data_IF_331830866295
#
_entry.id   IF_331830866295
#
_cell.length_a   1.000
_cell.length_b   1.000
_cell.length_c   1.000
_cell.angle_alpha   90.00
_cell.angle_beta   90.00
_cell.angle_gamma   90.00
#
_symmetry.space_group_name_H-M   'P 1'
#
loop_
_entity.id
_entity.type
_entity.pdbx_description
1 polymer ?
#
# COMPACT_ATOMS: atom_id res chain seq x y z
N UNK A 1 -16.93 -45.23 -11.88
CA UNK A 1 -17.43 -44.80 -10.52
C UNK A 1 -17.98 -43.48 -10.74
N UNK A 2 -18.69 -43.65 -9.62
CA UNK A 2 -19.60 -42.50 -9.88
C UNK A 2 -19.07 -40.98 -9.04
N UNK A 3 -19.03 -39.99 -9.70
CA UNK A 3 -18.70 -39.32 -8.78
C UNK A 3 -19.36 -38.71 -8.01
N UNK A 4 -18.55 -38.11 -6.48
CA UNK A 4 -19.11 -38.74 -5.22
C UNK A 4 -19.20 -36.68 -5.42
N UNK A 5 -20.01 -36.20 -6.06
CA UNK A 5 -20.35 -34.34 -6.04
C UNK A 5 -21.73 -34.33 -5.48
N UNK A 6 -21.92 -33.74 -4.09
CA UNK A 6 -23.39 -33.18 -3.78
C UNK A 6 -23.05 -32.26 -2.80
N UNK A 7 -24.41 -31.98 -2.14
CA UNK A 7 -24.08 -30.49 -1.41
C UNK A 7 -22.98 -30.23 -0.52
N UNK A 8 -22.48 -31.40 0.09
CA UNK A 8 -21.26 -31.36 0.96
C UNK A 8 -20.04 -30.78 0.26
N UNK A 9 -19.71 -31.06 -1.00
CA UNK A 9 -18.49 -30.58 -1.47
C UNK A 9 -18.75 -29.15 -1.48
N UNK A 10 -19.49 -28.27 -1.68
CA UNK A 10 -19.59 -26.62 -1.92
C UNK A 10 -19.07 -26.23 -0.08
N UNK A 11 -18.04 -25.52 -0.15
CA UNK A 11 -17.35 -25.02 1.01
C UNK A 11 -17.50 -23.27 0.38
N UNK A 12 -18.30 -22.87 1.58
CA UNK A 12 -18.59 -21.53 2.04
C UNK A 12 -17.57 -20.67 2.85
N UNK A 13 -16.43 -19.74 2.16
CA UNK A 13 -15.49 -19.41 2.85
C UNK A 13 -16.08 -17.83 3.74
N UNK A 14 -15.69 -17.86 4.85
CA UNK A 14 -16.62 -16.84 5.89
C UNK A 14 -15.09 -15.73 6.55
N UNK A 15 -16.20 -14.41 6.23
CA UNK A 15 -14.64 -13.52 6.33
C UNK A 15 -13.78 -13.58 5.45
N UNK A 16 -12.36 -13.34 6.36
CA UNK A 16 -10.88 -12.82 5.45
C UNK A 16 -10.40 -14.31 4.85
N UNK A 17 -11.10 -15.73 5.31
CA UNK A 17 -10.75 -16.72 5.10
C UNK A 17 -10.73 -17.35 3.78
N UNK A 18 -11.75 -16.33 2.37
CA UNK A 18 -11.19 -16.03 1.26
C UNK A 18 -10.20 -15.52 0.74
N UNK A 19 -9.39 -14.67 1.49
CA UNK A 19 -8.44 -13.82 0.88
C UNK A 19 -6.89 -15.04 1.65
N UNK A 20 -7.23 -15.44 2.66
CA UNK A 20 -6.26 -16.12 3.16
C UNK A 20 -5.72 -17.73 1.94
N UNK A 21 -6.93 -18.28 1.30
CA UNK A 21 -7.19 -19.34 0.49
C UNK A 21 -6.25 -18.64 -0.89
N UNK A 22 -6.92 -17.75 -0.86
CA UNK A 22 -6.86 -17.13 -2.45
C UNK A 22 -6.23 -15.82 -2.57
N UNK A 23 -4.72 -15.69 -2.23
CA UNK A 23 -4.06 -14.48 -1.85
C UNK A 23 -4.22 -13.92 -3.33
N UNK A 24 -3.64 -14.22 -4.31
CA UNK A 24 -3.27 -14.06 -5.55
C UNK A 24 -4.21 -13.33 -6.49
N UNK A 25 -5.68 -13.21 -5.89
CA UNK A 25 -7.05 -12.93 -6.29
C UNK A 25 -6.67 -11.48 -5.69
N UNK A 26 -6.52 -10.96 -4.61
CA UNK A 26 -6.50 -9.75 -3.94
C UNK A 26 -5.20 -8.51 -3.85
N UNK A 27 -3.84 -9.66 -4.16
CA UNK A 27 -2.75 -8.76 -4.28
C UNK A 27 -2.18 -9.35 -5.49
N UNK A 28 -2.45 -9.98 -6.39
CA UNK A 28 -2.31 -10.43 -7.81
C UNK A 28 -0.82 -11.87 -7.26
N UNK A 29 -0.13 -11.74 -6.59
CA UNK A 29 0.64 -12.74 -6.36
C UNK A 29 1.06 -13.03 -5.14
N UNK A 30 1.91 -13.62 -4.51
CA UNK A 30 2.39 -14.22 -3.22
C UNK A 30 3.66 -14.16 -2.89
N UNK A 31 4.64 -13.60 -4.28
CA UNK A 31 6.17 -13.40 -4.30
C UNK A 31 6.46 -12.07 -4.23
N UNK A 32 7.72 -11.54 -4.55
CA UNK A 32 8.40 -10.54 -3.81
C UNK A 32 6.88 -9.33 -4.27
N UNK A 33 6.63 -9.00 -5.48
CA UNK A 33 5.65 -8.08 -5.92
C UNK A 33 4.26 -8.14 -5.03
N UNK A 34 3.48 -8.96 -5.01
CA UNK A 34 2.68 -8.75 -3.89
C UNK A 34 2.88 -8.87 -2.39
N UNK A 35 4.39 -9.33 -1.98
CA UNK A 35 4.54 -8.61 -0.30
C UNK A 35 4.76 -7.26 -0.66
N UNK A 36 5.28 -6.63 -1.25
CA UNK A 36 5.41 -5.05 -1.46
C UNK A 36 3.88 -4.12 -1.64
N UNK A 37 3.23 -4.89 -2.15
CA UNK A 37 1.56 -4.47 -2.51
C UNK A 37 0.98 -4.30 -1.34
N UNK A 38 1.50 -5.23 -0.37
CA UNK A 38 0.43 -5.24 1.06
C UNK A 38 0.42 -3.56 1.47
N UNK A 39 1.96 -3.04 1.49
CA UNK A 39 2.18 -1.85 2.12
C UNK A 39 1.56 -0.65 1.06
N UNK A 40 1.19 -0.81 -0.21
CA UNK A 40 0.16 -0.23 -1.26
C UNK A 40 -1.20 0.10 -0.89
N UNK A 41 -1.85 -1.46 -0.60
CA UNK A 41 -3.21 -1.69 -0.04
C UNK A 41 -3.10 -0.82 1.48
N UNK A 42 -2.25 -0.79 2.19
CA UNK A 42 -2.64 0.02 3.43
C UNK A 42 -2.83 1.43 3.43
N UNK A 43 -2.31 2.13 1.82
CA UNK A 43 -2.35 3.32 1.75
C UNK A 43 -3.52 3.48 0.62
N UNK A 44 -3.65 2.73 -0.06
CA UNK A 44 -4.57 3.32 -1.56
C UNK A 44 -6.25 2.83 -1.26
N UNK A 45 -6.23 1.71 -0.51
CA UNK A 45 -7.73 0.61 -0.72
C UNK A 45 -8.12 0.31 0.70
N UNK A 46 -7.37 -1.18 1.16
CA UNK A 46 -8.10 -1.52 2.12
C UNK A 46 -7.36 -2.54 3.15
N UNK A 47 -7.31 -2.04 4.13
CA UNK A 47 -6.64 -2.75 5.43
C UNK A 47 -6.86 -4.39 5.68
N UNK A 48 -8.34 -4.67 5.44
CA UNK A 48 -8.84 -6.12 5.28
C UNK A 48 -7.65 -7.22 5.10
N UNK A 49 -7.29 -7.16 3.95
CA UNK A 49 -6.33 -7.79 2.87
C UNK A 49 -4.87 -8.04 3.43
N UNK A 50 -4.50 -6.54 3.64
CA UNK A 50 -3.90 -6.32 4.82
C UNK A 50 -3.31 -7.74 6.19
N UNK A 51 -4.38 -7.30 6.44
CA UNK A 51 -4.99 -7.64 8.02
C UNK A 51 -5.01 -9.42 7.58
N UNK A 52 -5.48 -9.74 6.73
CA UNK A 52 -6.05 -11.06 6.26
C UNK A 52 -4.46 -11.97 5.90
N UNK A 53 -3.77 -11.39 5.63
CA UNK A 53 -2.46 -11.58 5.05
C UNK A 53 -1.06 -11.36 5.70
N UNK A 54 -1.57 -11.15 6.83
CA UNK A 54 -0.19 -10.80 8.21
C UNK A 54 -0.53 -12.18 9.12
N UNK A 55 0.38 -12.36 9.89
CA UNK A 55 0.63 -13.04 10.72
C UNK A 55 0.08 -11.99 12.27
N UNK A 56 0.66 -11.04 12.41
CA UNK A 56 0.27 -10.59 13.29
C UNK A 56 -0.17 -8.82 12.63
N UNK A 57 -0.90 -8.42 13.51
CA UNK A 57 -1.21 -6.84 13.22
C UNK A 57 -1.33 -5.97 13.91
N UNK A 58 -0.88 -4.85 14.80
CA UNK A 58 -1.32 -4.00 15.29
C UNK A 58 -1.55 -2.33 14.76
N UNK A 59 -3.04 -2.13 15.44
CA UNK A 59 -3.77 -0.91 14.50
C UNK A 59 -3.75 -0.26 16.11
N UNK A 60 -3.09 1.17 15.86
CA UNK A 60 -3.65 2.39 16.69
C UNK A 60 -4.05 3.28 15.90
N UNK A 61 -5.12 4.00 16.76
CA UNK A 61 -6.29 5.28 16.27
C UNK A 61 -5.85 6.21 17.12
N UNK A 62 -5.73 7.40 16.54
CA UNK A 62 -5.71 8.64 17.35
C UNK A 62 -6.99 9.86 16.62
N UNK A 63 -7.81 9.38 18.02
CA UNK A 63 -9.96 10.37 17.44
C UNK A 63 -9.69 10.70 18.82
N UNK A 64 -10.56 11.86 18.48
CA UNK A 64 -11.51 12.45 20.22
C UNK A 64 -10.62 12.65 21.04
N UNK A 65 -9.26 12.93 20.97
CA UNK A 65 -8.65 13.09 22.47
C UNK A 65 -8.26 11.78 22.78
N UNK A 66 -8.15 10.77 22.37
CA UNK A 66 -8.14 9.34 22.94
C UNK A 66 -7.41 8.77 21.52
N UNK A 67 -6.61 7.27 22.32
CA UNK A 67 -5.68 6.43 21.71
C UNK A 67 -6.81 5.13 21.70
N UNK A 68 -6.75 4.67 20.61
CA UNK A 68 -7.76 3.55 20.67
C UNK A 68 -6.28 2.10 20.20
N UNK A 69 -6.45 1.16 20.38
CA UNK A 69 -5.21 -0.10 20.26
C UNK A 69 -6.47 -1.25 19.97
N UNK A 70 -6.29 -2.12 18.51
CA UNK A 70 -6.80 -3.07 18.18
C UNK A 70 -5.62 -4.02 18.17
N UNK A 71 -5.34 -5.45 18.41
CA UNK A 71 -4.44 -6.39 17.92
C UNK A 71 -5.43 -7.15 16.88
N UNK A 72 -4.46 -8.22 15.80
CA UNK A 72 -5.00 -9.27 15.02
C UNK A 72 -4.15 -10.42 15.26
N UNK A 73 -4.47 -11.46 14.80
CA UNK A 73 -3.94 -12.58 13.86
C UNK A 73 -4.36 -13.44 13.05
N UNK A 74 -3.68 -13.00 11.93
CA UNK A 74 -4.67 -14.00 11.01
C UNK A 74 -6.17 -13.06 10.34
N UNK A 75 -6.02 -11.84 10.28
CA UNK A 75 -7.46 -10.87 10.18
C UNK A 75 -8.21 -11.14 11.94
N UNK A 76 -7.85 -11.88 12.24
CA UNK A 76 -9.03 -12.08 13.62
C UNK A 76 -8.50 -11.59 14.87
N UNK A 77 -9.43 -10.76 15.38
CA UNK A 77 -9.03 -9.61 16.50
C UNK A 77 -9.13 -10.64 17.85
N UNK A 78 -7.72 -9.94 18.42
CA UNK A 78 -7.24 -10.27 19.62
C UNK A 78 -8.05 -10.20 20.89
N UNK A 79 -8.95 -8.97 20.84
CA UNK A 79 -10.00 -8.51 21.92
C UNK A 79 -10.88 -7.37 21.18
N UNK A 80 -11.68 -6.74 21.58
CA UNK A 80 -12.37 -5.68 21.34
C UNK A 80 -11.37 -4.36 21.25
N UNK A 81 -11.98 -3.15 20.75
CA UNK A 81 -10.79 -1.86 20.48
C UNK A 81 -10.83 -1.33 21.45
N UNK A 82 -9.69 -1.12 22.35
CA UNK A 82 -9.33 -0.66 23.43
C UNK A 82 -9.75 1.07 23.47
N UNK A 83 -9.45 1.86 24.98
CA UNK A 83 -8.78 3.23 24.53
C UNK A 83 -7.75 2.79 25.87
N UNK A 84 -6.55 3.10 25.19
CA UNK A 84 -5.45 2.84 26.03
C UNK A 84 -4.29 3.96 26.22
N UNK A 85 -5.42 5.42 25.61
CA UNK A 85 -4.69 6.49 26.72
C UNK A 85 -5.55 7.62 25.71
N UNK A 86 -4.55 9.04 25.92
CA UNK A 86 -5.41 10.24 25.60
C UNK A 86 -4.04 10.74 24.99
N UNK A 87 -4.67 11.66 24.11
CA UNK A 87 -3.78 12.17 22.90
C UNK A 87 -4.15 14.00 22.09
N UNK A 88 -3.56 14.45 21.84
CA UNK A 88 -3.60 15.55 20.86
C UNK A 88 -3.55 15.35 19.21
N UNK A 89 -2.83 14.45 18.73
CA UNK A 89 -3.02 13.80 17.71
C UNK A 89 -4.23 13.37 17.12
N UNK A 90 -4.15 13.65 15.58
CA UNK A 90 -5.13 12.94 14.98
C UNK A 90 -4.48 12.08 13.91
N UNK A 91 -5.55 10.82 13.81
CA UNK A 91 -4.84 10.16 12.38
C UNK A 91 -4.81 8.30 12.67
N UNK A 92 -4.15 7.45 12.27
CA UNK A 92 -3.87 5.72 12.07
C UNK A 92 -2.39 5.49 11.78
N UNK A 93 -2.14 4.99 12.92
CA UNK A 93 -0.95 4.17 12.98
C UNK A 93 -1.44 2.46 12.35
N UNK A 94 -0.79 1.52 11.88
CA UNK A 94 -0.34 0.65 10.96
C UNK A 94 0.59 -0.45 11.26
N UNK A 95 0.98 -0.85 11.86
CA UNK A 95 2.02 -2.33 12.28
C UNK A 95 1.53 -3.52 11.72
N UNK A 96 2.59 -4.13 10.76
CA UNK A 96 1.97 -5.62 10.46
C UNK A 96 3.22 -6.09 9.69
N UNK A 97 3.36 -7.73 10.90
CA UNK A 97 3.86 -8.74 9.72
C UNK A 97 3.65 -9.84 8.55
N UNK A 98 4.02 -9.60 7.40
CA UNK A 98 3.22 -10.28 6.62
C UNK A 98 3.58 -11.99 6.84
N UNK A 99 2.41 -12.84 6.89
CA UNK A 99 2.51 -14.42 6.96
C UNK A 99 3.41 -15.03 6.50
N UNK A 100 4.04 -15.58 6.81
CA UNK A 100 5.28 -16.64 6.42
C UNK A 100 4.77 -17.84 5.75
N UNK A 101 3.67 -18.31 5.61
CA UNK A 101 2.76 -19.49 5.39
C UNK A 101 2.13 -18.81 4.52
N UNK A 102 2.05 -17.55 3.96
CA UNK A 102 1.45 -17.22 2.74
C UNK A 102 2.55 -16.81 1.44
N UNK A 103 3.88 -15.95 2.39
CA UNK A 103 4.43 -15.53 1.63
C UNK A 103 6.12 -16.44 1.66
N UNK A 104 5.91 -17.13 1.11
CA UNK A 104 7.15 -18.31 0.93
C UNK A 104 8.56 -18.37 0.28
N UNK A 105 8.41 -17.06 -0.28
CA UNK A 105 9.65 -16.34 -1.54
C UNK A 105 10.69 -15.36 -0.24
N UNK A 106 9.81 -14.73 0.22
CA UNK A 106 10.37 -13.94 1.35
C UNK A 106 9.05 -13.04 1.72
N UNK A 107 9.43 -12.80 3.04
CA UNK A 107 9.15 -11.60 4.19
C UNK A 107 9.72 -10.23 4.49
N UNK A 108 11.35 -10.36 3.32
CA UNK A 108 11.99 -9.13 3.87
C UNK A 108 11.51 -7.92 2.60
N UNK A 109 11.08 -6.94 3.32
CA UNK A 109 11.02 -5.52 2.07
C UNK A 109 11.87 -4.97 1.49
N UNK A 110 11.85 -4.92 0.51
CA UNK A 110 13.28 -4.17 -0.51
C UNK A 110 12.96 -2.89 -0.40
N UNK A 111 13.95 -2.04 0.01
CA UNK A 111 13.88 -0.51 0.32
C UNK A 111 13.74 0.43 -1.46
N UNK A 112 14.21 0.00 -2.03
CA UNK A 112 14.49 0.30 -3.33
C UNK A 112 12.71 0.21 -3.88
N UNK A 113 12.24 -0.86 -3.84
CA UNK A 113 11.10 -1.27 -4.57
C UNK A 113 9.94 -0.12 -3.74
N UNK A 114 9.96 -0.08 -2.33
CA UNK A 114 9.49 1.34 -1.59
C UNK A 114 9.35 2.48 -1.94
N UNK A 115 10.84 3.10 -2.13
CA UNK A 115 11.15 3.95 -2.26
C UNK A 115 10.76 4.60 -3.38
N UNK A 116 10.95 4.10 -4.49
CA UNK A 116 10.30 4.13 -5.89
C UNK A 116 9.04 5.01 -5.93
N UNK A 117 8.02 3.94 -5.19
CA UNK A 117 6.43 4.54 -4.98
C UNK A 117 6.05 4.86 -4.35
N UNK A 118 6.74 5.29 -3.43
CA UNK A 118 6.41 6.33 -2.22
C UNK A 118 6.77 7.91 -2.61
N UNK A 119 7.91 7.92 -3.97
CA UNK A 119 8.23 9.33 -4.62
C UNK A 119 7.46 8.99 -5.38
N UNK A 120 7.13 8.36 -6.46
CA UNK A 120 6.17 8.63 -7.43
C UNK A 120 4.40 9.05 -6.61
N UNK A 121 3.99 8.45 -5.87
CA UNK A 121 2.89 8.94 -5.49
C UNK A 121 2.91 10.48 -4.47
N UNK A 122 4.28 11.17 -3.57
CA UNK A 122 4.80 12.27 -3.72
C UNK A 122 4.48 13.21 -4.40
N UNK A 123 4.66 12.86 -6.08
CA UNK A 123 4.79 13.73 -7.13
C UNK A 123 3.26 14.05 -7.30
N UNK A 124 2.33 12.72 -6.91
CA UNK A 124 0.82 12.95 -7.85
C UNK A 124 0.44 13.92 -6.07
N UNK A 125 0.64 13.84 -5.21
CA UNK A 125 -0.01 14.82 -4.01
C UNK A 125 0.60 15.69 -3.76
N UNK A 126 0.81 16.68 -4.49
CA UNK A 126 1.52 18.15 -4.04
C UNK A 126 1.46 18.30 -2.84
N UNK A 127 0.91 18.50 -2.08
CA UNK A 127 0.47 19.19 -0.17
C UNK A 127 1.07 17.91 0.64
N UNK A 128 1.61 17.11 0.17
CA UNK A 128 1.38 16.03 1.10
C UNK A 128 2.73 15.37 1.38
N UNK A 129 3.76 15.58 2.55
CA UNK A 129 5.19 14.97 2.78
C UNK A 129 5.04 13.56 3.15
N UNK A 130 5.84 12.35 2.21
CA UNK A 130 6.15 11.08 3.02
C UNK A 130 7.17 10.86 3.05
N UNK A 131 7.32 10.68 4.60
CA UNK A 131 8.81 10.38 5.59
C UNK A 131 8.87 8.48 5.43
N UNK A 132 9.50 8.63 4.57
CA UNK A 132 10.16 7.13 4.22
C UNK A 132 11.43 6.52 5.16
N UNK A 133 11.32 5.93 5.42
CA UNK A 133 12.38 5.50 7.13
C UNK A 133 12.70 3.88 6.77
N UNK A 134 13.90 3.07 6.73
CA UNK A 134 14.59 1.83 6.86
C UNK A 134 15.17 1.47 8.46
N UNK A 135 14.70 1.57 9.42
CA UNK A 135 15.02 1.40 10.63
C UNK A 135 16.09 0.32 10.88
N UNK A 136 16.21 -0.79 9.83
CA UNK A 136 17.67 -1.99 9.71
C UNK A 136 18.82 -1.28 9.19
N UNK A 137 18.76 0.01 8.29
CA UNK A 137 20.08 0.67 7.57
C UNK A 137 19.83 2.01 8.23
N UNK A 138 19.04 2.73 9.18
CA UNK A 138 18.79 3.92 9.77
C UNK A 138 18.64 4.94 8.80
N UNK A 139 18.42 4.34 7.03
CA UNK A 139 18.19 5.28 5.97
C UNK A 139 16.53 5.79 6.15
N UNK A 140 17.15 7.68 5.99
CA UNK A 140 15.79 8.51 6.06
C UNK A 140 15.75 9.10 5.01
N UNK A 141 14.56 9.25 4.14
CA UNK A 141 14.04 10.13 2.88
C UNK A 141 12.65 10.51 3.39
N UNK A 142 12.26 11.84 2.97
CA UNK A 142 11.61 12.88 2.59
C UNK A 142 11.16 13.12 1.24
N UNK A 143 9.94 12.82 1.05
CA UNK A 143 9.43 13.25 -0.35
C UNK A 143 8.32 14.30 -0.03
N UNK A 144 8.61 15.44 -0.92
CA UNK A 144 7.64 16.47 -1.00
C UNK A 144 7.57 17.23 -2.63
N UNK A 145 6.86 17.33 -3.34
CA UNK A 145 7.00 18.03 -4.76
C UNK A 145 5.79 18.44 -5.22
N UNK A 146 6.31 19.88 -5.11
CA UNK A 146 5.20 20.86 -5.37
C UNK A 146 4.60 20.89 -6.88
N UNK A 147 5.28 20.63 -7.90
CA UNK A 147 5.52 20.70 -9.01
C UNK A 147 4.69 19.65 -9.44
N UNK A 148 4.12 18.53 -8.97
CA UNK A 148 2.76 17.32 -10.18
C UNK A 148 3.63 16.37 -11.07
N UNK A 149 2.91 16.24 -11.53
CA UNK A 149 3.65 15.24 -12.99
C UNK A 149 4.62 16.16 -13.80
N UNK A 150 4.50 17.10 -14.07
CA UNK A 150 5.25 18.08 -14.93
C UNK A 150 6.42 18.05 -13.96
N UNK A 151 6.73 17.44 -12.98
CA UNK A 151 8.18 17.90 -12.50
C UNK A 151 8.36 16.09 -12.08
N UNK A 152 7.63 15.25 -11.96
CA UNK A 152 7.73 13.98 -12.10
C UNK A 152 8.54 13.43 -13.31
N UNK A 153 7.78 14.05 -14.96
CA UNK A 153 8.69 13.31 -15.96
C UNK A 153 9.64 13.93 -15.86
N UNK A 154 9.83 15.23 -15.55
CA UNK A 154 11.40 15.75 -15.82
C UNK A 154 12.63 15.11 -14.81
N UNK A 155 11.93 14.91 -13.78
CA UNK A 155 13.22 14.14 -12.26
C UNK A 155 13.17 12.73 -13.03
N UNK A 156 12.48 11.93 -13.50
CA UNK A 156 12.62 10.76 -13.98
C UNK A 156 13.66 10.83 -15.23
N UNK A 157 13.02 11.94 -15.93
CA UNK A 157 14.30 11.61 -17.37
C UNK A 157 15.82 11.68 -17.15
N UNK A 158 16.43 10.45 -17.26
CA UNK A 158 17.99 10.63 -17.36
C UNK A 158 18.79 10.61 -18.69
N UNK A 159 17.91 11.01 -19.79
CA UNK A 159 18.17 11.25 -20.91
C UNK A 159 18.46 12.57 -21.67
N UNK A 160 19.15 12.94 -22.49
CA UNK A 160 19.06 14.05 -23.41
C UNK A 160 17.57 14.62 -23.76
N UNK A 161 17.06 15.62 -23.45
CA UNK A 161 16.21 16.45 -23.60
C UNK A 161 16.01 17.19 -24.69
N UNK A 162 14.94 16.59 -25.79
CA UNK A 162 14.71 17.29 -26.96
C UNK A 162 13.68 18.02 -26.83
N UNK A 163 13.04 18.29 -26.19
CA UNK A 163 11.77 19.03 -26.34
C UNK A 163 11.41 19.73 -24.73
N UNK A 164 10.87 20.87 -24.26
CA UNK A 164 10.67 21.29 -22.83
C UNK A 164 9.28 20.45 -22.38
N UNK A 165 8.83 19.72 -21.07
CA UNK A 165 7.69 19.35 -20.87
C UNK A 165 6.78 20.20 -21.40
N UNK A 166 6.01 19.58 -21.90
CA UNK A 166 4.42 19.81 -22.44
C UNK A 166 3.27 19.37 -21.34
N UNK A 167 3.09 20.20 -20.37
CA UNK A 167 1.69 19.78 -19.56
C UNK A 167 0.72 20.50 -19.63
N UNK A 168 -0.47 19.56 -19.00
CA UNK A 168 -2.19 20.54 -19.38
C UNK A 168 -2.79 19.64 -18.36
N UNK A 169 -3.78 20.16 -17.55
CA UNK A 169 -4.62 19.28 -16.96
C UNK A 169 -6.28 20.40 -17.63
N UNK A 170 -7.20 19.82 -16.87
CA UNK A 170 -8.83 20.07 -17.20
C UNK A 170 -9.54 18.67 -16.76
N UNK A 171 -10.33 19.34 -16.87
CA UNK A 171 -12.04 18.57 -16.26
C UNK A 171 -13.27 18.76 -17.61
N UNK A 172 -13.59 17.49 -18.02
CA UNK A 172 -15.11 17.26 -19.19
C UNK A 172 -15.60 16.42 -17.89
N UNK A 173 -17.03 17.16 -18.01
CA UNK A 173 -18.20 16.61 -17.35
C UNK A 173 -17.48 16.27 -15.57
N UNK A 174 -17.42 15.04 -15.09
CA UNK A 174 -17.22 14.43 -13.49
C UNK A 174 -15.36 14.27 -13.84
N UNK A 175 -14.60 13.67 -14.83
CA UNK A 175 -13.54 13.61 -15.30
C UNK A 175 -12.44 14.65 -15.45
N UNK A 176 -11.69 14.44 -14.16
CA UNK A 176 -10.87 14.93 -14.02
C UNK A 176 -9.31 14.83 -14.58
N UNK A 177 -8.50 15.14 -15.57
CA UNK A 177 -7.53 14.54 -15.82
C UNK A 177 -6.35 15.30 -15.96
N UNK A 178 -4.92 14.89 -15.55
CA UNK A 178 -3.27 15.97 -15.55
C UNK A 178 -2.36 15.13 -16.33
N UNK A 179 -2.30 15.52 -17.52
CA UNK A 179 -1.15 15.10 -18.48
C UNK A 179 0.33 15.70 -18.83
N UNK A 180 1.40 15.29 -18.10
CA UNK A 180 2.56 15.52 -18.48
C UNK A 180 3.28 14.52 -19.48
N UNK A 181 3.89 15.01 -20.63
CA UNK A 181 4.78 14.07 -21.14
C UNK A 181 6.16 15.21 -21.84
N UNK A 182 6.78 14.46 -21.79
CA UNK A 182 8.49 14.87 -22.67
C UNK A 182 9.41 13.88 -23.58
N UNK A 183 9.60 14.88 -24.73
CA UNK A 183 10.15 14.08 -25.75
C UNK A 183 11.95 13.91 -25.40
N UNK A 184 12.20 12.71 -25.46
CA UNK A 184 13.87 12.48 -25.45
C UNK A 184 14.61 11.90 -26.46
N UNK A 185 15.96 11.96 -26.38
CA UNK A 185 16.58 11.34 -27.64
C UNK A 185 16.82 9.64 -27.40
N UNK A 186 16.34 8.66 -28.29
CA UNK A 186 16.57 7.24 -28.43
C UNK A 186 17.74 7.13 -28.36
N UNK A 187 19.06 7.97 -29.18
CA UNK A 187 20.23 7.20 -29.13
C UNK A 187 21.26 7.11 -27.97
#
# INVERSE_FOLDING_TARGET
>A
MQQDYGASNIKVLKGLEAVRKRPGMYIGDTGHRGLHHLVYEVIDNSIDVVNALSSELHMTIYRDGKIHEQDFKQGIPQGPLEVTGTTRKTGTTIEFAADPSIFTETVTFEYDYLAKRFKELAYLNPFITIKFIDERTATKEEYHFEGGIAQYVTDMNKREVVANVYSFSGKADDIEFDIALMYNDNT
#
